data_IF_074107668867
#
_entry.id   IF_074107668867
#
_cell.length_a   1.000
_cell.length_b   1.000
_cell.length_c   1.000
_cell.angle_alpha   90.00
_cell.angle_beta   90.00
_cell.angle_gamma   90.00
#
_symmetry.space_group_name_H-M   'P 1'
#
loop_
_entity.id
_entity.type
_entity.pdbx_description
1 polymer ?
#
# COMPACT_ATOMS: atom_id res chain seq x y z
N UNK A 1 -33.94 7.42 24.66
CA UNK A 1 -33.92 7.20 23.76
C UNK A 1 -32.66 7.29 22.77
N UNK A 2 -31.76 7.00 22.64
CA UNK A 2 -30.21 7.72 21.43
C UNK A 2 -30.93 7.42 20.34
N UNK A 3 -31.33 8.25 19.37
CA UNK A 3 -31.67 7.83 18.00
C UNK A 3 -30.23 7.73 17.43
N UNK A 4 -29.75 7.04 16.87
CA UNK A 4 -28.74 6.26 16.24
C UNK A 4 -28.67 7.04 14.66
N UNK A 5 -27.93 8.08 14.51
CA UNK A 5 -27.63 8.70 13.22
C UNK A 5 -27.30 8.11 12.41
N UNK A 6 -27.24 7.74 11.34
CA UNK A 6 -26.96 6.68 10.34
C UNK A 6 -26.21 7.87 9.12
N UNK A 7 -24.83 8.29 8.97
CA UNK A 7 -24.36 9.03 7.97
C UNK A 7 -24.13 7.89 7.09
N UNK A 8 -24.81 8.61 5.88
CA UNK A 8 -24.38 7.44 4.25
C UNK A 8 -22.87 8.23 4.08
N UNK A 9 -21.98 7.08 3.62
CA UNK A 9 -21.09 7.02 2.30
C UNK A 9 -21.09 6.84 1.84
N UNK A 10 -20.96 7.61 0.30
CA UNK A 10 -20.80 7.27 -1.14
C UNK A 10 -19.64 7.83 -1.95
N UNK A 11 -18.87 6.88 -2.64
CA UNK A 11 -18.16 7.64 -3.67
C UNK A 11 -18.54 7.25 -5.50
N UNK A 12 -18.77 8.36 -5.89
CA UNK A 12 -18.66 8.12 -7.54
C UNK A 12 -20.32 8.44 -7.96
N UNK A 13 -21.22 8.71 -6.79
CA UNK A 13 -22.67 9.39 -6.44
C UNK A 13 -22.75 10.00 -5.67
N UNK A 14 -24.03 11.08 -6.01
CA UNK A 14 -24.35 11.89 -4.77
C UNK A 14 -25.55 11.11 -4.07
N UNK A 15 -25.80 11.76 -2.53
CA UNK A 15 -26.66 11.54 -1.61
C UNK A 15 -27.58 12.48 -0.81
N UNK A 16 -28.41 12.66 -0.55
CA UNK A 16 -29.06 13.18 -0.08
C UNK A 16 -28.77 13.88 1.49
N UNK A 17 -28.59 12.60 2.10
CA UNK A 17 -27.87 12.77 3.20
C UNK A 17 -26.58 12.31 3.78
N UNK A 18 -25.74 12.89 4.05
CA UNK A 18 -24.47 12.09 4.31
C UNK A 18 -23.28 12.63 4.03
N UNK A 19 -22.27 11.92 3.55
CA UNK A 19 -20.87 12.01 2.88
C UNK A 19 -20.66 11.66 1.31
N UNK A 20 -20.52 12.26 0.27
CA UNK A 20 -20.20 11.53 -1.19
C UNK A 20 -18.91 12.28 -1.58
N UNK A 21 -18.17 11.55 -1.99
CA UNK A 21 -16.57 11.99 -2.74
C UNK A 21 -16.88 11.52 -4.15
N UNK A 22 -16.89 12.94 -5.36
CA UNK A 22 -16.58 12.35 -6.48
C UNK A 22 -15.57 13.37 -7.71
N UNK A 23 -14.73 13.23 -8.67
CA UNK A 23 -14.07 13.80 -9.31
C UNK A 23 -13.31 14.78 -7.79
N UNK A 24 -12.53 14.21 -7.24
CA UNK A 24 -11.73 14.55 -6.43
C UNK A 24 -12.60 15.93 -5.47
N UNK A 25 -13.81 15.82 -5.23
CA UNK A 25 -14.38 16.94 -4.27
C UNK A 25 -15.34 15.85 -3.37
N UNK A 26 -15.15 16.26 -2.30
CA UNK A 26 -15.52 15.57 -1.01
C UNK A 26 -16.96 16.60 -1.04
N UNK A 27 -18.25 16.09 -0.56
CA UNK A 27 -19.35 16.86 -0.24
C UNK A 27 -20.29 16.52 0.97
N UNK A 28 -20.59 17.43 1.76
CA UNK A 28 -21.25 16.93 2.93
C UNK A 28 -22.63 17.18 3.03
N UNK A 29 -23.62 16.35 3.03
CA UNK A 29 -24.52 16.95 2.69
C UNK A 29 -26.30 16.39 3.91
N UNK A 30 -27.25 17.06 4.05
CA UNK A 30 -28.32 17.13 4.96
C UNK A 30 -29.54 17.57 4.15
N UNK A 31 -30.42 16.62 3.74
CA UNK A 31 -31.82 16.77 3.35
C UNK A 31 -31.14 17.63 2.33
N UNK A 32 -30.50 17.55 1.69
CA UNK A 32 -30.20 17.92 0.14
C UNK A 32 -29.65 19.32 -0.29
N UNK A 33 -29.47 19.89 0.88
CA UNK A 33 -28.67 20.90 1.22
C UNK A 33 -27.28 20.92 1.25
N UNK A 34 -25.94 21.35 0.81
CA UNK A 34 -24.82 21.33 1.10
C UNK A 34 -24.48 21.69 2.46
N UNK A 35 -23.90 20.96 3.02
CA UNK A 35 -23.11 21.76 4.58
C UNK A 35 -22.05 22.27 4.41
N UNK A 36 -21.09 21.76 3.78
CA UNK A 36 -19.55 22.05 3.61
C UNK A 36 -19.07 21.10 2.34
N UNK A 37 -18.21 21.30 1.90
CA UNK A 37 -17.45 20.92 0.58
C UNK A 37 -15.82 21.11 1.33
N UNK A 38 -14.86 19.77 0.36
CA UNK A 38 -13.38 19.83 0.29
C UNK A 38 -13.08 19.72 -0.68
N UNK A 39 -11.61 19.99 -0.93
CA UNK A 39 -11.09 19.46 -2.34
C UNK A 39 -9.89 18.70 -1.97
N UNK A 40 -10.09 16.90 -2.65
CA UNK A 40 -9.20 16.24 -2.46
C UNK A 40 -8.20 16.22 -3.55
N UNK A 41 -8.82 17.09 -4.47
CA UNK A 41 -7.68 16.98 -6.05
C UNK A 41 -6.42 17.53 -5.71
N UNK A 42 -5.46 17.19 -5.91
CA UNK A 42 -3.73 17.50 -5.56
C UNK A 42 -3.10 17.25 -4.41
N UNK A 43 -4.02 16.51 -3.27
CA UNK A 43 -3.57 15.80 -2.63
C UNK A 43 -3.28 14.44 -2.96
N UNK A 44 -1.45 14.67 -3.53
CA UNK A 44 -1.13 13.26 -3.81
C UNK A 44 -1.38 12.01 -3.10
N UNK A 45 -1.48 11.90 -1.42
CA UNK A 45 -1.78 10.81 -0.96
C UNK A 45 -3.58 10.24 -1.08
N UNK A 46 -4.59 11.27 -1.57
CA UNK A 46 -5.74 10.75 -1.33
C UNK A 46 -6.36 10.84 -3.08
N UNK A 47 -5.36 10.49 -3.80
CA UNK A 47 -6.18 10.01 -5.54
C UNK A 47 -6.52 8.67 -5.15
N UNK A 48 -7.64 9.38 -6.46
CA UNK A 48 -8.45 8.05 -7.12
C UNK A 48 -9.63 7.45 -5.70
N UNK A 49 -10.83 6.97 -6.28
CA UNK A 49 -12.22 6.82 -5.71
C UNK A 49 -12.05 5.92 -4.58
N UNK A 50 -11.07 5.10 -4.21
CA UNK A 50 -10.86 4.65 -3.05
C UNK A 50 -10.35 5.15 -1.75
N UNK A 51 -9.98 6.42 -2.27
CA UNK A 51 -8.69 6.78 -1.24
C UNK A 51 -9.80 8.14 -1.16
N UNK A 52 -10.62 8.90 -1.98
CA UNK A 52 -11.91 9.35 -1.86
C UNK A 52 -12.55 8.76 -0.81
N UNK A 53 -13.15 7.55 -0.85
CA UNK A 53 -14.08 6.86 0.23
C UNK A 53 -13.66 7.14 1.60
N UNK A 54 -12.29 6.70 1.38
CA UNK A 54 -11.44 6.69 2.88
C UNK A 54 -11.51 7.93 3.34
N UNK A 55 -11.16 9.35 2.53
CA UNK A 55 -11.24 10.19 2.89
C UNK A 55 -12.79 10.56 3.41
N UNK A 56 -13.60 10.67 3.19
CA UNK A 56 -15.42 10.49 3.21
C UNK A 56 -15.24 10.16 4.56
N UNK A 57 -15.28 8.97 4.70
CA UNK A 57 -15.09 8.51 6.35
C UNK A 57 -14.44 8.99 7.45
N UNK A 58 -12.71 9.01 6.81
CA UNK A 58 -12.51 10.18 8.05
C UNK A 58 -13.09 11.41 8.09
N UNK A 59 -13.70 11.96 6.75
CA UNK A 59 -14.10 13.18 7.39
C UNK A 59 -15.26 13.35 7.79
N UNK A 60 -16.41 12.26 7.95
CA UNK A 60 -17.96 11.94 8.49
C UNK A 60 -17.35 11.70 10.17
N UNK A 61 -16.50 10.67 10.27
CA UNK A 61 -16.06 10.41 11.78
C UNK A 61 -15.31 12.06 12.47
N UNK A 62 -14.85 12.27 11.49
CA UNK A 62 -13.97 13.72 12.28
C UNK A 62 -15.27 15.31 12.51
N UNK A 63 -16.30 14.82 11.75
CA UNK A 63 -17.40 15.82 11.89
C UNK A 63 -18.02 15.33 13.05
N UNK A 64 -18.59 13.97 13.50
CA UNK A 64 -19.32 12.97 14.65
C UNK A 64 -18.45 13.51 15.80
N UNK A 65 -17.06 13.93 15.84
CA UNK A 65 -16.26 14.19 17.05
C UNK A 65 -16.02 16.22 17.18
N UNK A 66 -17.33 16.46 16.65
CA UNK A 66 -17.38 17.91 16.09
C UNK A 66 -16.34 18.90 15.45
N UNK A 67 -15.24 18.49 15.06
CA UNK A 67 -14.32 19.24 14.25
C UNK A 67 -15.12 19.89 13.05
N UNK A 68 -14.52 21.13 13.17
CA UNK A 68 -15.38 21.89 11.74
C UNK A 68 -14.54 21.46 10.51
N UNK A 69 -15.32 21.84 9.08
CA UNK A 69 -15.31 21.33 8.49
C UNK A 69 -13.88 21.69 8.31
N UNK A 70 -13.40 23.51 8.01
CA UNK A 70 -12.03 23.61 7.51
C UNK A 70 -11.34 23.19 7.81
N UNK A 71 -11.10 22.76 9.80
CA UNK A 71 -9.95 22.27 10.27
C UNK A 71 -9.78 20.51 9.78
N UNK A 72 -10.74 19.82 9.49
CA UNK A 72 -10.57 18.74 8.83
C UNK A 72 -10.42 18.46 7.34
N UNK A 73 -10.66 19.91 6.33
CA UNK A 73 -9.89 19.66 5.36
C UNK A 73 -8.87 20.20 4.85
N UNK A 74 -7.82 20.95 6.41
CA UNK A 74 -6.65 20.65 6.59
C UNK A 74 -5.89 19.88 6.95
N UNK A 75 -6.74 18.91 7.54
CA UNK A 75 -5.58 17.82 8.16
C UNK A 75 -5.79 16.71 7.18
N UNK A 76 -6.75 17.08 6.43
CA UNK A 76 -6.52 16.21 4.73
C UNK A 76 -5.66 16.60 3.85
N UNK A 77 -5.39 18.05 3.68
CA UNK A 77 -3.85 18.29 3.17
C UNK A 77 -2.91 17.93 3.44
N UNK A 78 -2.52 18.18 4.71
CA UNK A 78 -1.21 17.85 5.53
C UNK A 78 -0.95 16.39 5.60
N UNK A 79 -1.72 15.43 5.18
CA UNK A 79 -1.64 14.02 4.97
C UNK A 79 -0.86 13.31 4.20
N UNK A 80 0.57 13.03 4.11
CA UNK A 80 1.22 12.70 3.52
C UNK A 80 1.50 11.54 2.69
N UNK A 81 -0.05 10.68 3.00
CA UNK A 81 -0.16 9.06 2.70
C UNK A 81 0.01 8.76 4.33
N UNK A 82 0.46 7.13 4.10
CA UNK A 82 0.61 6.46 5.50
C UNK A 82 1.97 5.32 4.56
N UNK A 83 3.13 5.80 5.40
CA UNK A 83 4.08 4.85 5.18
C UNK A 83 3.60 3.35 5.12
N UNK A 84 4.87 2.76 4.45
CA UNK A 84 4.69 1.22 3.67
C UNK A 84 3.40 1.17 3.25
N UNK A 85 2.92 1.81 2.58
CA UNK A 85 1.72 1.78 1.52
C UNK A 85 2.43 2.16 0.19
N UNK A 86 3.06 1.12 -0.32
CA UNK A 86 3.86 2.02 -2.00
C UNK A 86 4.50 2.80 -1.76
N UNK A 87 5.47 3.12 -0.79
CA UNK A 87 6.52 4.07 -0.57
C UNK A 87 7.78 3.92 -0.96
N UNK A 88 8.05 4.27 -1.85
CA UNK A 88 9.24 4.22 -2.83
C UNK A 88 10.70 4.75 -1.65
N UNK A 89 11.22 4.08 -1.38
CA UNK A 89 12.72 4.19 -0.35
C UNK A 89 13.79 4.77 -0.84
N UNK A 90 14.26 3.61 -1.51
CA UNK A 90 15.48 4.36 -2.46
C UNK A 90 15.56 3.88 -3.60
N UNK A 91 16.54 3.98 -4.72
CA UNK A 91 17.15 3.78 -6.07
C UNK A 91 18.77 2.83 -5.51
N UNK A 92 19.13 1.97 -6.29
CA UNK A 92 20.25 1.60 -6.28
C UNK A 92 20.38 1.67 -7.33
N UNK A 93 21.10 2.59 -8.59
CA UNK A 93 21.05 2.79 -9.85
C UNK A 93 19.89 2.89 -10.43
N UNK A 94 19.41 1.66 -11.71
CA UNK A 94 17.88 1.45 -12.11
C UNK A 94 17.41 1.45 -10.97
N UNK A 95 17.73 0.21 -9.98
CA UNK A 95 16.40 -0.87 -9.26
C UNK A 95 15.75 0.19 -8.35
N UNK A 96 14.58 0.22 -8.05
CA UNK A 96 13.63 0.97 -7.43
C UNK A 96 12.99 -0.15 -6.19
N UNK A 97 13.64 0.48 -5.12
CA UNK A 97 13.09 -0.50 -3.53
C UNK A 97 11.76 0.41 -3.17
N UNK A 98 10.69 -0.72 -3.45
CA UNK A 98 9.10 -0.14 -2.79
C UNK A 98 8.48 -1.20 -1.58
N UNK A 99 8.21 -0.26 -0.62
CA UNK A 99 7.99 -1.04 1.04
C UNK A 99 6.48 -0.44 0.83
N UNK A 100 6.01 -2.20 0.54
CA UNK A 100 4.41 -2.06 0.87
C UNK A 100 3.90 -3.22 1.78
N UNK A 101 4.82 -2.94 3.02
CA UNK A 101 5.04 -3.89 4.07
C UNK A 101 3.27 -4.30 4.69
N UNK A 102 2.34 -3.24 4.74
CA UNK A 102 0.84 -2.72 4.86
C UNK A 102 -0.14 -3.88 4.01
N UNK A 103 0.44 -4.52 3.16
CA UNK A 103 -0.07 -5.21 2.11
C UNK A 103 0.00 -6.86 2.79
N UNK A 104 -1.01 -6.78 3.30
CA UNK A 104 -1.15 -7.75 4.70
C UNK A 104 -2.07 -8.83 4.25
N UNK A 105 -2.36 -8.81 2.86
CA UNK A 105 -3.43 -10.09 2.51
C UNK A 105 -3.28 -9.39 0.85
N UNK A 106 -3.88 -10.83 0.15
CA UNK A 106 -3.73 -11.16 -1.15
C UNK A 106 -4.09 -9.74 -1.93
N UNK A 107 -5.45 -9.22 -1.69
CA UNK A 107 -5.99 -8.21 -2.50
C UNK A 107 -5.20 -6.85 -2.26
N UNK A 108 -4.47 -6.58 -1.28
CA UNK A 108 -3.37 -5.62 -0.91
C UNK A 108 -2.48 -5.54 -1.61
N UNK A 109 -1.83 -6.62 -1.95
CA UNK A 109 -0.84 -7.25 -2.67
C UNK A 109 -0.78 -7.04 -4.16
N UNK A 110 -2.25 -7.47 -4.89
CA UNK A 110 -2.41 -7.21 -5.79
C UNK A 110 -2.35 -5.90 -6.09
N UNK A 111 -2.83 -4.82 -5.81
CA UNK A 111 -2.77 -3.56 -6.03
C UNK A 111 -1.51 -3.17 -6.56
N UNK A 112 -0.49 -3.92 -5.03
CA UNK A 112 0.85 -3.60 -5.57
C UNK A 112 1.63 -3.72 -6.69
N UNK A 113 1.08 -5.21 -7.28
CA UNK A 113 1.36 -5.93 -8.20
C UNK A 113 1.28 -5.39 -9.72
N UNK A 114 -0.01 -4.83 -9.73
CA UNK A 114 -0.86 -4.20 -10.90
C UNK A 114 -0.08 -2.70 -11.15
N UNK A 115 0.76 -2.29 -10.31
CA UNK A 115 1.44 -1.04 -10.19
C UNK A 115 2.92 -0.80 -11.62
N UNK A 116 3.60 -1.99 -11.32
CA UNK A 116 4.40 -2.55 -11.98
C UNK A 116 4.98 -3.21 -12.84
N UNK A 117 6.44 -3.69 -13.19
CA UNK A 117 7.04 -4.27 -14.26
C UNK A 117 7.68 -5.13 -13.69
N UNK A 118 8.40 -5.68 -14.00
CA UNK A 118 9.47 -6.66 -13.37
C UNK A 118 10.10 -6.69 -12.37
N UNK A 119 9.47 -7.31 -11.78
CA UNK A 119 8.93 -7.50 -10.02
C UNK A 119 9.88 -8.31 -9.73
N UNK A 120 10.82 -7.76 -8.63
CA UNK A 120 11.80 -8.90 -7.69
C UNK A 120 10.56 -8.74 -6.25
N UNK A 121 9.91 -9.98 -5.87
CA UNK A 121 8.82 -9.37 -4.89
C UNK A 121 9.34 -9.99 -3.56
N UNK A 122 9.30 -9.57 -3.01
CA UNK A 122 9.59 -10.29 -1.27
C UNK A 122 8.41 -10.23 -0.98
N UNK A 123 8.09 -11.46 -0.75
CA UNK A 123 6.82 -12.41 -0.04
C UNK A 123 6.84 -12.87 1.30
N UNK A 124 6.11 -13.10 1.85
CA UNK A 124 5.45 -14.22 3.03
C UNK A 124 5.41 -13.69 4.50
N UNK A 125 5.31 -14.37 5.45
CA UNK A 125 5.31 -13.70 6.84
C UNK A 125 4.31 -14.98 7.31
N UNK A 126 3.23 -14.46 8.45
CA UNK A 126 1.94 -15.77 8.96
C UNK A 126 1.23 -15.76 7.74
N UNK A 127 0.74 -16.67 7.21
CA UNK A 127 -0.31 -17.28 6.74
C UNK A 127 -1.49 -16.26 6.78
N UNK A 128 -2.30 -15.93 6.46
CA UNK A 128 -3.66 -16.04 6.22
C UNK A 128 -4.98 -16.98 4.77
N UNK A 129 -6.06 -17.22 5.12
CA UNK A 129 -6.45 -17.68 4.38
C UNK A 129 -6.76 -17.35 3.25
N UNK A 130 -6.79 -17.95 2.08
CA UNK A 130 -6.87 -17.55 0.80
C UNK A 130 -5.10 -17.68 0.02
N UNK A 131 -4.08 -17.47 1.07
CA UNK A 131 -3.18 -17.35 0.38
C UNK A 131 -2.76 -16.37 -0.59
N UNK A 132 -2.56 -16.97 -1.65
CA UNK A 132 -1.93 -16.26 -3.43
C UNK A 132 -3.51 -15.91 -4.07
N UNK A 133 -4.42 -16.41 -3.35
CA UNK A 133 -5.70 -16.98 -4.71
C UNK A 133 -6.10 -15.34 -5.34
N UNK A 134 -6.35 -15.59 -6.40
CA UNK A 134 -6.49 -13.85 -7.60
C UNK A 134 -5.29 -12.98 -7.55
N UNK A 135 -4.28 -13.68 -6.87
CA UNK A 135 -3.05 -13.11 -7.73
C UNK A 135 -2.61 -13.61 -9.25
N UNK A 136 -3.33 -14.54 -9.88
CA UNK A 136 -2.45 -15.30 -10.91
C UNK A 136 -2.43 -14.42 -11.99
N UNK A 137 -3.39 -12.97 -12.25
CA UNK A 137 -3.04 -12.90 -13.75
C UNK A 137 -2.04 -11.59 -13.22
N UNK A 138 -1.22 -11.57 -12.12
CA UNK A 138 0.09 -10.69 -12.22
C UNK A 138 1.13 -11.61 -11.98
N UNK A 139 1.33 -11.88 -12.14
CA UNK A 139 2.36 -13.23 -12.05
C UNK A 139 3.25 -13.01 -13.33
N UNK A 140 2.93 -12.72 -14.61
CA UNK A 140 3.66 -12.40 -16.00
C UNK A 140 4.38 -10.82 -15.32
N UNK A 141 4.32 -10.30 -14.06
CA UNK A 141 4.84 -9.13 -14.11
C UNK A 141 5.78 -9.63 -13.51
N UNK A 142 6.15 -10.72 -12.60
CA UNK A 142 6.97 -10.81 -11.41
C UNK A 142 8.34 -11.58 -12.40
N UNK A 143 9.41 -11.20 -12.12
CA UNK A 143 10.59 -11.47 -12.50
C UNK A 143 11.11 -13.03 -11.16
N UNK A 144 10.36 -12.87 -10.49
CA UNK A 144 11.10 -13.69 -9.19
C UNK A 144 10.63 -13.17 -7.79
N UNK A 145 10.06 -14.52 -7.56
CA UNK A 145 9.80 -14.31 -5.89
C UNK A 145 10.59 -14.98 -4.67
N UNK A 146 10.90 -14.39 -3.48
CA UNK A 146 11.48 -14.25 -2.64
C UNK A 146 10.87 -14.68 -1.33
N UNK A 147 10.65 -15.68 -1.14
CA UNK A 147 10.16 -16.39 0.29
C UNK A 147 10.36 -16.12 1.77
N UNK A 148 9.79 -15.89 2.49
CA UNK A 148 10.22 -15.26 4.07
C UNK A 148 8.91 -15.97 4.61
N UNK A 149 9.24 -16.55 6.44
CA UNK A 149 8.32 -16.77 6.57
C UNK A 149 7.50 -17.58 6.87
N UNK A 150 6.58 -18.15 7.97
CA UNK A 150 5.95 -19.45 7.52
C UNK A 150 4.96 -19.51 6.98
N UNK A 151 5.17 -18.78 6.05
CA UNK A 151 4.04 -19.02 4.70
C UNK A 151 4.90 -19.34 3.13
N UNK A 152 6.25 -19.36 3.51
CA UNK A 152 7.05 -19.53 2.48
C UNK A 152 6.77 -21.09 1.34
N UNK A 153 6.74 -22.05 2.13
CA UNK A 153 6.42 -23.16 1.54
C UNK A 153 4.80 -23.63 1.08
N UNK A 154 3.57 -23.02 1.91
CA UNK A 154 2.54 -22.74 1.29
C UNK A 154 2.30 -21.68 0.10
N UNK A 155 3.51 -20.75 -0.56
CA UNK A 155 3.41 -19.96 -1.21
C UNK A 155 4.47 -20.38 -2.68
N UNK A 156 5.52 -21.02 -1.93
CA UNK A 156 6.40 -21.66 -3.35
C UNK A 156 5.60 -23.00 -4.01
N UNK A 157 4.46 -23.39 -2.87
CA UNK A 157 3.46 -24.43 -3.95
C UNK A 157 2.33 -23.63 -4.73
N UNK A 158 1.61 -22.81 -4.01
CA UNK A 158 0.52 -21.33 -4.75
C UNK A 158 1.51 -21.35 -6.00
N UNK A 159 2.75 -20.71 -6.41
CA UNK A 159 3.47 -19.94 -7.18
C UNK A 159 3.99 -21.31 -8.26
N UNK A 160 3.98 -22.50 -7.56
CA UNK A 160 4.38 -23.37 -8.79
C UNK A 160 5.92 -23.22 -9.70
N UNK A 161 5.44 -23.67 -11.00
CA UNK A 161 6.45 -23.34 -11.74
C UNK A 161 6.05 -22.18 -12.63
N UNK A 162 4.96 -21.62 -12.17
CA UNK A 162 4.31 -20.24 -13.06
C UNK A 162 5.25 -19.05 -12.86
N UNK A 163 5.95 -19.11 -11.67
CA UNK A 163 6.84 -18.03 -11.11
C UNK A 163 7.81 -18.48 -10.34
N UNK A 164 8.96 -17.91 -11.08
CA UNK A 164 10.71 -18.50 -10.17
C UNK A 164 10.49 -17.98 -8.74
N UNK A 165 10.68 -18.85 -8.07
CA UNK A 165 10.85 -18.21 -6.37
C UNK A 165 12.24 -18.58 -5.68
N UNK A 166 12.29 -18.21 -4.51
CA UNK A 166 13.36 -18.65 -3.86
C UNK A 166 13.06 -19.04 -2.60
N UNK A 167 13.84 -19.67 -1.52
CA UNK A 167 13.44 -19.78 0.10
C UNK A 167 14.65 -18.41 0.47
N UNK A 168 14.32 -17.56 0.99
CA UNK A 168 15.37 -16.76 1.51
C UNK A 168 15.32 -16.72 3.52
N UNK A 169 13.97 -17.24 3.74
CA UNK A 169 13.98 -17.26 5.63
C UNK A 169 13.61 -16.09 5.96
N UNK A 170 14.31 -15.44 5.82
CA UNK A 170 14.52 -13.89 6.48
C UNK A 170 14.53 -12.51 5.49
N UNK A 171 14.23 -11.61 5.90
CA UNK A 171 14.07 -10.53 4.84
C UNK A 171 15.03 -10.05 4.73
N UNK A 172 16.26 -10.03 5.97
CA UNK A 172 17.23 -9.24 5.23
C UNK A 172 18.00 -10.12 4.01
N UNK A 173 18.38 -11.53 3.85
CA UNK A 173 18.68 -12.23 3.37
C UNK A 173 17.36 -12.33 1.78
N UNK A 174 16.29 -11.73 1.87
CA UNK A 174 15.32 -11.50 0.83
C UNK A 174 15.81 -10.56 -0.16
N UNK A 175 15.94 -9.21 0.78
CA UNK A 175 16.36 -8.21 0.07
C UNK A 175 17.92 -8.42 -0.69
N UNK A 176 18.62 -8.91 0.11
CA UNK A 176 19.96 -8.81 -0.93
C UNK A 176 20.31 -9.59 -1.77
N UNK A 177 19.38 -10.52 -2.07
CA UNK A 177 18.88 -11.40 -3.26
C UNK A 177 18.55 -10.73 -3.96
N UNK A 178 17.56 -10.54 -3.81
CA UNK A 178 16.33 -9.57 -4.65
C UNK A 178 16.98 -8.24 -5.38
N UNK A 179 18.04 -7.23 -4.51
CA UNK A 179 19.01 -6.46 -5.01
C UNK A 179 19.60 -7.16 -6.12
N UNK A 180 20.35 -8.46 -5.53
CA UNK A 180 21.75 -8.57 -6.31
C UNK A 180 20.94 -9.07 -7.97
N UNK A 181 19.71 -9.70 -7.79
CA UNK A 181 19.26 -10.26 -9.13
C UNK A 181 18.51 -9.18 -9.93
N UNK A 182 18.25 -8.35 -9.38
CA UNK A 182 17.44 -6.98 -10.04
C UNK A 182 18.49 -5.69 -10.58
N UNK A 183 19.77 -5.89 -9.56
CA UNK A 183 20.59 -5.37 -10.33
C UNK A 183 21.46 -5.95 -11.66
N UNK A 184 21.29 -7.18 -11.82
CA UNK A 184 21.87 -8.06 -12.99
C UNK A 184 20.82 -8.04 -13.73
N UNK A 185 19.85 -7.56 -14.06
CA UNK A 185 18.02 -7.27 -15.10
C UNK A 185 18.12 -6.64 -16.22
N UNK A 186 18.39 -7.01 -17.28
CA UNK A 186 18.35 -6.45 -18.36
C UNK A 186 16.78 -5.36 -18.50
N UNK A 187 16.31 -5.14 -17.38
CA UNK A 187 15.02 -4.46 -17.62
C UNK A 187 15.54 -2.58 -17.70
N UNK A 188 14.42 -1.64 -17.63
CA UNK A 188 15.12 -0.63 -17.53
C UNK A 188 14.39 -0.23 -16.45
N UNK A 189 13.74 -0.63 -15.46
CA UNK A 189 13.53 -0.04 -14.07
C UNK A 189 13.28 -1.62 -12.87
N UNK A 190 14.14 -2.39 -13.37
CA UNK A 190 13.35 -3.35 -11.80
C UNK A 190 13.17 -2.73 -11.18
N UNK A 191 12.15 -3.49 -10.09
CA UNK A 191 11.67 -3.63 -8.75
C UNK A 191 11.68 -4.15 -7.83
N UNK A 192 12.21 -3.86 -6.54
CA UNK A 192 12.48 -4.65 -5.16
C UNK A 192 11.38 -4.34 -4.64
N UNK A 193 10.03 -5.07 -4.55
CA UNK A 193 8.78 -5.14 -3.61
C UNK A 193 8.59 -5.80 -2.91
N UNK A 194 8.47 -4.83 -1.46
CA UNK A 194 8.44 -5.64 -0.24
C UNK A 194 6.86 -5.41 -0.15
N UNK A 195 5.81 -6.52 -0.76
CA UNK A 195 4.33 -6.95 -0.62
C UNK A 195 4.19 -7.92 -0.22
N UNK A 196 4.29 -8.24 1.19
CA UNK A 196 4.15 -9.72 1.88
C UNK A 196 2.91 -10.78 1.80
N UNK A 197 2.07 -10.63 1.55
CA UNK A 197 0.29 -10.80 1.72
C UNK A 197 0.24 -11.42 2.71
N UNK A 198 0.36 -11.55 3.71
CA UNK A 198 0.90 -11.65 4.90
C UNK A 198 0.78 -11.24 5.85
N UNK A 199 0.18 -11.44 7.39
CA UNK A 199 0.74 -10.98 8.50
C UNK A 199 2.06 -10.68 8.72
N UNK A 200 2.73 -10.09 9.57
CA UNK A 200 4.50 -9.94 10.07
C UNK A 200 4.61 -10.79 11.57
N UNK A 201 3.29 -11.02 12.00
CA UNK A 201 3.76 -11.97 13.62
C UNK A 201 4.31 -12.82 13.52
N UNK A 202 5.19 -13.98 12.73
CA UNK A 202 6.13 -14.48 12.84
C UNK A 202 7.46 -14.49 13.14
N UNK A 203 7.66 -13.06 12.18
CA UNK A 203 8.96 -12.30 12.14
C UNK A 203 9.32 -11.02 13.21
N UNK A 204 8.33 -10.35 12.80
CA UNK A 204 8.47 -9.26 13.37
C UNK A 204 7.00 -8.80 14.48
N UNK A 205 7.25 -7.99 15.27
CA UNK A 205 5.70 -7.16 16.01
C UNK A 205 4.76 -6.58 15.60
N UNK A 206 4.87 -6.56 14.39
CA UNK A 206 3.71 -5.59 13.37
C UNK A 206 4.03 -4.92 12.11
N UNK A 207 3.12 -4.63 10.98
CA UNK A 207 3.99 -4.56 9.90
C UNK A 207 4.97 -3.22 9.74
N UNK A 208 4.58 -2.25 10.62
CA UNK A 208 5.35 -0.98 10.86
C UNK A 208 7.12 -1.53 10.90
N UNK A 209 7.22 -2.72 12.07
CA UNK A 209 8.79 -3.14 12.22
C UNK A 209 9.35 -3.54 11.09
N UNK A 210 8.04 -4.57 9.92
CA UNK A 210 9.25 -5.09 9.22
C UNK A 210 9.14 -4.12 7.49
N UNK A 211 8.42 -3.25 8.08
CA UNK A 211 8.43 -2.18 7.02
C UNK A 211 10.00 -1.21 7.31
N UNK A 212 10.09 -0.80 8.35
CA UNK A 212 11.23 0.16 8.97
C UNK A 212 12.55 -0.86 8.88
N UNK A 213 12.71 -2.23 8.94
CA UNK A 213 13.49 -3.26 8.86
C UNK A 213 13.87 -3.32 7.82
N UNK A 214 12.87 -3.08 6.50
CA UNK A 214 13.23 -3.26 4.92
C UNK A 214 13.53 -1.91 4.78
N UNK A 215 13.19 -0.99 5.14
CA UNK A 215 13.80 0.77 4.70
C UNK A 215 15.37 0.82 5.36
N UNK A 216 15.59 0.26 6.22
CA UNK A 216 16.68 0.05 6.78
C UNK A 216 18.24 -0.54 6.12
N UNK A 217 17.47 -1.80 5.91
CA UNK A 217 18.30 -2.51 5.31
C UNK A 217 18.88 -2.10 4.02
N UNK A 218 17.48 -1.95 3.11
CA UNK A 218 17.78 -1.31 1.30
C UNK A 218 18.60 0.29 1.98
N UNK A 219 18.60 1.17 2.65
CA UNK A 219 19.46 2.19 2.93
C UNK A 219 20.60 2.26 3.38
N UNK A 220 20.88 0.51 3.97
CA UNK A 220 22.61 0.18 4.21
C UNK A 220 22.91 -0.57 3.09
N UNK A 221 21.99 -0.68 1.84
CA UNK A 221 23.25 -1.17 0.64
C UNK A 221 23.79 0.06 0.00
N UNK A 222 25.40 -0.40 -0.70
CA UNK A 222 25.65 0.31 -1.29
C UNK A 222 25.63 0.98 -2.20
N UNK A 223 25.67 2.28 -2.70
CA UNK A 223 25.11 2.77 -3.46
C UNK A 223 23.17 2.91 -4.06
N UNK A 224 22.66 2.96 -2.41
CA UNK A 224 21.67 3.43 -2.70
C UNK A 224 21.15 4.82 -2.23
N UNK A 225 20.53 4.89 -2.87
CA UNK A 225 19.72 6.63 -2.81
C UNK A 225 18.65 6.92 -2.28
N UNK A 226 17.97 7.81 -1.36
CA UNK A 226 16.74 7.72 -0.92
C UNK A 226 15.85 8.17 -2.01
N UNK A 227 15.11 8.30 -2.05
CA UNK A 227 13.65 8.75 -3.06
C UNK A 227 13.17 10.01 -2.22
N UNK A 228 12.97 9.92 -1.44
CA UNK A 228 12.48 10.98 -0.86
C UNK A 228 13.71 12.00 -0.14
N UNK A 229 13.74 13.07 -1.23
CA UNK A 229 15.10 13.74 -1.57
C UNK A 229 14.98 14.70 -2.68
N UNK A 230 13.44 15.20 -2.60
CA UNK A 230 13.61 16.72 -3.73
C UNK A 230 11.92 17.31 -3.22
N UNK A 231 11.98 17.91 -2.22
CA UNK A 231 11.56 18.48 -1.07
C UNK A 231 12.17 19.68 -1.26
N UNK A 232 11.75 20.83 -2.32
CA UNK A 232 12.74 22.20 -2.12
C UNK A 232 11.87 23.12 -1.21
#
# INVERSE_FOLDING_TARGET
MYKRQVKRIAVGRAVETGVWAKDGVLHEMDGGAELARAGLAGIGSLRGAHNWQNAAVAYALARSQGLAPAAIAQGLKSFAGLAHRMEQVARRGKVLFVNDSKATNADAAGKALASFTDIYWIIGGRPKEGGLAGLEPFFPRIARAYLIGEAAEAFARQLGGTVAHKHCGTLDQAVAAAAADAGSSGAREPVVLLSPACASYDQFANFEKRGEAFRDIVMGLDGAESVQGRAA
#
